data_IF_110742273349
#
_entry.id   IF_110742273349
#
_cell.length_a   1.000
_cell.length_b   1.000
_cell.length_c   1.000
_cell.angle_alpha   90.00
_cell.angle_beta   90.00
_cell.angle_gamma   90.00
#
_symmetry.space_group_name_H-M   'P 1'
#
loop_
_entity.id
_entity.type
_entity.pdbx_description
1 polymer ?
#
# COMPACT_ATOMS: atom_id res chain seq x y z
N UNK A 1 -27.62 14.87 18.65
CA UNK A 1 -26.88 13.49 17.76
C UNK A 1 -27.13 13.64 16.12
N UNK A 2 -26.13 13.20 15.40
CA UNK A 2 -26.58 13.35 13.74
C UNK A 2 -25.67 12.25 12.97
N UNK A 3 -26.20 11.51 12.57
CA UNK A 3 -25.51 10.26 11.51
C UNK A 3 -26.27 10.79 10.07
N UNK A 4 -25.27 11.23 9.06
CA UNK A 4 -25.25 11.37 7.48
C UNK A 4 -24.79 9.42 7.19
N UNK A 5 -25.90 9.41 6.39
CA UNK A 5 -25.26 8.15 5.20
C UNK A 5 -25.49 8.36 4.32
N UNK A 6 -23.78 8.66 3.78
CA UNK A 6 -24.08 8.40 2.47
C UNK A 6 -23.65 7.19 1.61
N UNK A 7 -24.65 6.85 0.56
CA UNK A 7 -24.48 5.34 -0.28
C UNK A 7 -23.26 4.76 -0.34
N UNK A 8 -22.36 5.66 -1.18
CA UNK A 8 -21.23 5.51 -1.59
C UNK A 8 -19.78 6.71 -1.15
N UNK A 9 -20.00 6.76 0.18
CA UNK A 9 -18.65 7.60 0.33
C UNK A 9 -17.80 7.16 1.39
N UNK A 10 -17.63 6.21 1.56
CA UNK A 10 -15.87 5.49 2.42
C UNK A 10 -15.37 5.52 0.63
N UNK A 11 -14.65 6.71 0.96
CA UNK A 11 -13.20 6.51 -0.35
C UNK A 11 -11.97 5.60 0.85
N UNK A 12 -12.34 4.69 0.43
CA UNK A 12 -11.11 4.25 0.76
C UNK A 12 -9.82 4.46 0.26
N UNK A 13 -9.21 5.15 0.92
CA UNK A 13 -7.96 5.33 0.40
C UNK A 13 -6.83 4.87 -0.38
N UNK A 14 -6.93 4.91 -1.42
CA UNK A 14 -5.96 3.81 -2.28
C UNK A 14 -4.60 3.93 -1.59
N UNK A 15 -4.26 2.71 -1.13
CA UNK A 15 -3.14 2.38 -0.32
C UNK A 15 -1.99 2.36 -1.90
N UNK A 16 -1.25 3.13 -1.24
CA UNK A 16 -0.18 3.42 -2.66
C UNK A 16 1.00 3.67 -1.60
N UNK A 17 2.45 3.05 -2.77
CA UNK A 17 3.95 3.30 -2.26
C UNK A 17 4.62 3.64 -3.62
N UNK A 18 5.06 5.08 -2.56
CA UNK A 18 6.23 5.86 -3.33
C UNK A 18 7.34 5.35 -3.71
N UNK A 19 8.31 5.31 -4.91
CA UNK A 19 9.06 4.41 -5.19
C UNK A 19 9.81 6.19 -6.00
N UNK A 20 11.37 5.70 -5.96
CA UNK A 20 12.20 6.06 -6.92
C UNK A 20 12.02 5.54 -7.98
N UNK A 21 12.43 5.97 -8.88
CA UNK A 21 13.18 5.31 -9.85
C UNK A 21 14.21 4.23 -10.18
N UNK A 22 15.11 4.32 -8.99
CA UNK A 22 16.32 3.43 -8.27
C UNK A 22 15.27 2.56 -7.84
N UNK A 23 14.61 2.48 -6.66
CA UNK A 23 13.87 1.87 -6.08
C UNK A 23 13.06 0.84 -7.13
N UNK A 24 12.18 1.55 -7.82
CA UNK A 24 11.22 1.18 -8.47
C UNK A 24 11.80 -0.37 -9.44
N UNK A 25 13.45 -0.41 -9.77
CA UNK A 25 14.18 -1.05 -10.52
C UNK A 25 14.67 -2.04 -9.51
N UNK A 26 14.86 -1.30 -8.37
CA UNK A 26 15.31 -3.14 -7.44
C UNK A 26 14.24 -4.09 -6.99
N UNK A 27 12.91 -3.33 -7.20
CA UNK A 27 11.95 -4.07 -6.37
C UNK A 27 10.91 -4.66 -8.38
N UNK A 28 11.54 -4.41 -8.64
CA UNK A 28 11.05 -4.78 -10.73
C UNK A 28 9.40 -4.29 -10.70
N UNK A 29 9.62 -3.24 -9.74
CA UNK A 29 8.07 -2.60 -10.31
C UNK A 29 7.71 -1.05 -11.08
N UNK A 30 7.26 -1.12 -11.54
CA UNK A 30 6.97 0.48 -12.84
C UNK A 30 5.81 1.23 -12.23
N UNK A 31 5.82 2.42 -12.63
CA UNK A 31 4.91 3.71 -12.44
C UNK A 31 3.11 2.80 -12.73
N UNK A 32 2.24 3.06 -11.92
CA UNK A 32 0.91 2.69 -11.85
C UNK A 32 0.91 0.97 -11.70
N UNK A 33 1.90 -0.10 -11.63
CA UNK A 33 2.14 -1.46 -11.28
C UNK A 33 1.06 -1.31 -9.67
N UNK A 34 0.79 -2.68 -9.69
CA UNK A 34 -0.23 -3.45 -8.52
C UNK A 34 0.23 -4.40 -7.77
N UNK A 35 0.86 -4.00 -6.78
CA UNK A 35 1.38 -5.26 -5.90
C UNK A 35 0.73 -5.50 -4.58
N UNK A 36 0.82 -6.54 -4.06
CA UNK A 36 0.38 -7.25 -3.00
C UNK A 36 1.75 -7.08 -1.71
N UNK A 37 1.79 -6.35 -0.49
CA UNK A 37 2.69 -6.05 0.19
C UNK A 37 2.20 -7.00 1.79
N UNK A 38 3.39 -8.08 2.21
CA UNK A 38 3.36 -8.54 3.60
C UNK A 38 4.05 -8.02 4.26
N UNK A 39 3.73 -7.89 5.79
CA UNK A 39 4.06 -7.47 6.78
C UNK A 39 4.02 -8.83 7.71
N UNK A 40 5.26 -8.98 8.05
CA UNK A 40 5.90 -9.64 9.28
C UNK A 40 5.10 -9.37 10.58
N UNK A 41 4.71 -10.56 11.67
CA UNK A 41 4.43 -9.67 12.97
C UNK A 41 3.19 -11.02 13.34
N UNK A 42 2.92 -10.98 14.39
CA UNK A 42 1.92 -11.76 15.27
C UNK A 42 0.96 -11.67 14.38
N UNK A 43 0.17 -10.54 14.68
CA UNK A 43 -0.86 -9.89 13.35
C UNK A 43 -0.68 -9.42 11.83
N UNK A 44 0.16 -9.69 11.85
CA UNK A 44 0.88 -9.44 10.40
C UNK A 44 0.04 -10.35 9.44
N UNK A 45 0.29 -10.06 7.86
CA UNK A 45 -0.58 -10.19 6.62
C UNK A 45 -0.38 -9.23 5.30
N UNK A 46 -0.92 -9.90 4.54
CA UNK A 46 -0.85 -9.12 3.26
C UNK A 46 -2.05 -8.18 2.89
N UNK A 47 -1.00 -7.08 2.06
CA UNK A 47 -2.74 -5.99 2.07
C UNK A 47 -2.09 -6.40 0.08
N UNK A 48 -3.18 -6.43 -0.47
CA UNK A 48 -3.37 -6.52 -1.82
C UNK A 48 -3.92 -5.20 -2.52
N UNK A 49 -3.88 -4.88 -3.90
CA UNK A 49 -4.73 -3.90 -4.63
C UNK A 49 -3.40 -2.44 -4.16
N UNK A 50 -1.99 -2.60 -3.78
CA UNK A 50 -1.33 -1.24 -3.73
C UNK A 50 -0.41 -1.19 -4.59
N UNK A 51 -0.75 0.36 -4.97
CA UNK A 51 -0.63 0.96 -6.31
C UNK A 51 1.38 1.93 -6.13
N UNK A 52 1.16 0.99 -6.85
CA UNK A 52 3.02 1.66 -6.74
C UNK A 52 3.05 3.03 -7.97
N UNK A 53 3.61 4.21 -7.15
CA UNK A 53 4.12 5.05 -7.71
C UNK A 53 5.51 5.58 -7.77
N UNK A 54 6.10 6.17 -8.93
CA UNK A 54 7.39 6.21 -9.29
C UNK A 54 7.29 7.86 -9.88
N UNK A 55 8.40 8.19 -8.94
CA UNK A 55 8.57 9.67 -9.29
C UNK A 55 9.99 9.98 -8.39
N UNK A 56 10.94 10.47 -9.70
CA UNK A 56 12.19 11.21 -9.02
C UNK A 56 12.22 12.20 -7.66
N UNK A 57 11.24 12.68 -7.38
CA UNK A 57 10.81 13.32 -6.11
C UNK A 57 10.59 12.67 -4.94
N UNK A 58 10.27 11.20 -5.24
CA UNK A 58 9.49 10.53 -4.17
C UNK A 58 10.83 9.94 -3.84
N UNK A 59 10.65 9.85 -2.02
CA UNK A 59 11.48 8.27 -1.18
C UNK A 59 10.55 7.26 -0.92
N UNK A 60 11.02 6.06 -1.12
CA UNK A 60 10.50 4.70 -0.51
C UNK A 60 9.75 4.77 1.03
N UNK A 61 8.05 5.05 0.36
CA UNK A 61 7.27 5.47 1.46
C UNK A 61 5.81 4.54 1.58
N UNK A 62 5.55 3.90 2.33
CA UNK A 62 4.52 2.77 2.07
C UNK A 62 3.26 4.16 2.92
N UNK A 63 2.14 5.08 2.26
CA UNK A 63 1.16 5.12 3.30
C UNK A 63 0.00 4.11 3.18
N UNK A 64 -0.64 3.59 4.41
CA UNK A 64 -1.34 2.84 5.01
C UNK A 64 -2.39 3.45 5.92
N UNK A 65 -3.48 3.40 5.43
CA UNK A 65 -4.69 3.89 6.99
C UNK A 65 -4.51 3.47 7.97
N UNK A 66 -4.60 4.06 9.17
CA UNK A 66 -4.65 3.71 10.73
C UNK A 66 -5.35 2.72 10.91
N UNK A 67 -6.77 2.55 10.38
CA UNK A 67 -7.13 0.48 10.50
C UNK A 67 -6.50 -0.03 10.13
N UNK A 68 -5.80 -0.23 8.87
CA UNK A 68 -5.10 -1.16 8.66
C UNK A 68 -3.58 -1.74 8.71
N UNK A 69 -2.98 -0.47 9.73
CA UNK A 69 -1.72 -0.28 10.28
C UNK A 69 -2.18 -1.23 12.19
N UNK A 70 -3.64 -0.67 12.45
CA UNK A 70 -4.00 -1.30 13.83
C UNK A 70 -4.01 -2.93 13.44
N UNK A 71 -5.11 -3.43 12.05
CA UNK A 71 -5.77 -4.80 11.82
C UNK A 71 -4.08 -5.32 11.86
N UNK A 72 -3.45 -5.00 10.98
CA UNK A 72 -2.03 -5.90 11.18
C UNK A 72 -0.66 -5.69 12.31
N UNK A 73 -1.33 -4.36 13.23
CA UNK A 73 -0.38 -4.60 14.33
C UNK A 73 0.95 -3.45 14.04
N UNK A 74 1.17 -3.53 12.84
CA UNK A 74 2.04 -2.32 12.29
C UNK A 74 2.06 -0.72 13.04
N UNK A 75 3.09 -0.77 13.56
CA UNK A 75 3.29 0.53 13.89
C UNK A 75 4.05 1.87 12.61
N UNK A 76 4.03 2.75 13.20
CA UNK A 76 5.11 3.78 12.16
C UNK A 76 6.89 3.32 12.04
N UNK A 77 7.36 3.19 11.19
CA UNK A 77 8.70 2.67 11.28
C UNK A 77 8.50 1.01 10.75
N UNK A 78 7.81 0.13 10.17
CA UNK A 78 7.24 -0.96 10.29
C UNK A 78 8.00 -1.77 8.77
N UNK A 79 8.74 -2.84 9.06
CA UNK A 79 9.51 -3.25 7.85
C UNK A 79 8.36 -3.57 7.12
N UNK A 80 8.08 -3.68 5.37
CA UNK A 80 7.34 -4.60 4.89
C UNK A 80 8.34 -5.20 3.37
N UNK A 81 7.49 -6.21 2.91
CA UNK A 81 7.80 -7.02 1.84
C UNK A 81 6.57 -7.16 0.68
N UNK A 82 7.26 -6.57 -0.31
CA UNK A 82 6.80 -6.98 -1.81
C UNK A 82 6.54 -8.43 -2.48
N UNK A 83 5.47 -9.28 -2.02
CA UNK A 83 4.92 -10.56 -2.45
C UNK A 83 4.87 -10.73 -3.85
N UNK A 84 4.25 -10.08 -4.58
CA UNK A 84 4.61 -10.31 -6.29
C UNK A 84 3.51 -9.07 -6.41
N UNK A 85 3.86 -9.18 -8.04
CA UNK A 85 2.86 -8.37 -8.46
C UNK A 85 1.31 -8.75 -9.40
N UNK A 86 0.28 -7.69 -9.09
CA UNK A 86 -0.55 -8.24 -9.32
C UNK A 86 -0.54 -8.11 -10.62
N UNK A 87 -0.54 -9.16 -11.72
CA UNK A 87 -1.06 -9.06 -13.05
C UNK A 87 -2.84 -8.52 -13.41
N UNK A 88 -2.65 -7.31 -13.42
CA UNK A 88 -3.81 -6.95 -13.98
C UNK A 88 -4.45 -8.11 -14.69
N UNK A 89 -5.29 -8.95 -14.48
CA UNK A 89 -6.25 -10.13 -15.11
C UNK A 89 -6.39 -9.27 -16.28
N UNK A 90 -6.34 -10.22 -17.64
CA UNK A 90 -6.90 -9.94 -18.85
C UNK A 90 -7.91 -10.08 -19.16
#
# INVERSE_FOLDING_TARGET
AGSVTLREGAIIARRHIHFSPEDARRFGVADRDVVAVSFPGTRGGSLGGVVCRVSKDYALDMHIDTDEANALGVGQGASASILYKESSHG
#
